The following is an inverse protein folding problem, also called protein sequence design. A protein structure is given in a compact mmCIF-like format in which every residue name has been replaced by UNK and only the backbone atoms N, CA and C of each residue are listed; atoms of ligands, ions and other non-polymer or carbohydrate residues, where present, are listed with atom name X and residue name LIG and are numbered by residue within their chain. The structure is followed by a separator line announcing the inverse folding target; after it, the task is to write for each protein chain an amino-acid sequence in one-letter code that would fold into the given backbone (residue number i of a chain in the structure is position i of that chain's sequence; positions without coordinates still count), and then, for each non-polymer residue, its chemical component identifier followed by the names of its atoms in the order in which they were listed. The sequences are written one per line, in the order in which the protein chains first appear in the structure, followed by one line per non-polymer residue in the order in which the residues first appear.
data_IF_525266338886
#
_entry.id   IF_525266338886
#
_cell.length_a   1.000
_cell.length_b   1.000
_cell.length_c   1.000
_cell.angle_alpha   90.00
_cell.angle_beta   90.00
_cell.angle_gamma   90.00
#
_symmetry.space_group_name_H-M   'P 1'
#
loop_
_entity.id
_entity.type
_entity.pdbx_description
1 polymer ?
#
# COMPACT_ATOMS: atom_id res chain seq x y z
N UNK A 1 -6.19 8.83 11.64
CA UNK A 1 -5.11 9.49 12.26
C UNK A 1 -4.71 11.00 11.63
N UNK A 2 -4.15 11.28 12.69
CA UNK A 2 -3.50 13.55 11.97
C UNK A 2 -2.28 12.95 11.99
N UNK A 3 -1.96 13.33 10.89
CA UNK A 3 -0.36 12.73 10.72
C UNK A 3 0.31 14.35 10.00
N UNK A 4 1.43 14.65 10.09
CA UNK A 4 2.43 15.27 9.45
C UNK A 4 3.71 14.59 8.75
N UNK A 5 3.88 14.74 7.81
CA UNK A 5 5.08 14.24 6.98
C UNK A 5 6.02 15.51 7.75
N UNK A 6 7.32 14.99 8.11
CA UNK A 6 8.82 16.13 8.69
C UNK A 6 9.96 15.74 7.33
N UNK A 7 9.89 14.72 7.45
CA UNK A 7 10.80 14.20 6.45
C UNK A 7 10.90 12.94 5.53
N UNK A 8 11.41 11.88 4.77
CA UNK A 8 10.68 10.44 4.85
C UNK A 8 10.40 10.27 3.33
N UNK A 9 10.59 8.94 2.82
CA UNK A 9 9.48 8.34 1.77
C UNK A 9 8.54 7.91 2.41
N UNK A 10 7.54 8.14 2.21
CA UNK A 10 6.60 6.94 2.63
C UNK A 10 5.13 6.64 0.94
N UNK A 11 4.74 5.53 1.13
CA UNK A 11 3.80 5.17 0.27
C UNK A 11 2.14 5.57 0.75
N UNK A 12 1.39 6.31 0.09
CA UNK A 12 0.59 6.72 0.66
C UNK A 12 -1.17 5.63 -0.44
N UNK A 13 -1.74 5.32 0.32
CA UNK A 13 -2.79 4.09 -0.27
C UNK A 13 -4.29 4.80 -0.26
N UNK A 14 -4.99 5.00 -1.10
CA UNK A 14 -6.28 5.50 -0.76
C UNK A 14 -7.24 4.96 -1.59
N UNK A 15 -8.38 5.08 -0.92
CA UNK A 15 -9.47 5.07 -1.79
C UNK A 15 -9.95 5.87 -2.79
N UNK A 16 -10.58 5.61 -3.59
CA UNK A 16 -11.13 6.41 -4.82
C UNK A 16 -12.12 7.22 -4.28
N UNK A 17 -11.76 8.33 -3.85
CA UNK A 17 -12.47 8.97 -2.47
C UNK A 17 -11.56 10.71 -2.28
N UNK A 18 -12.76 11.57 -3.25
CA UNK A 18 -12.47 13.07 -2.92
C UNK A 18 -12.85 13.83 -1.05
N UNK A 19 -13.41 12.76 -0.26
CA UNK A 19 -14.02 13.59 0.33
C UNK A 19 -12.96 13.80 1.78
N UNK A 20 -12.10 14.66 2.18
CA UNK A 20 -11.01 14.67 2.54
C UNK A 20 -11.33 16.00 3.56
N UNK A 21 -11.41 15.98 5.48
CA UNK A 21 -11.61 16.63 6.41
C UNK A 21 -9.62 17.30 5.99
N UNK A 22 -10.10 18.59 6.41
CA UNK A 22 -8.13 18.53 6.75
C UNK A 22 -8.26 19.73 7.83
N UNK A 23 -6.88 19.42 8.14
CA UNK A 23 -6.68 19.53 10.05
C UNK A 23 -5.31 20.57 9.85
N UNK A 24 -5.29 21.62 9.65
CA UNK A 24 -4.03 22.38 9.80
C UNK A 24 -3.07 21.97 9.11
N UNK A 25 -2.04 22.86 8.64
CA UNK A 25 -0.68 22.94 8.44
C UNK A 25 -1.04 22.83 6.74
N UNK A 26 -1.65 23.00 6.13
CA UNK A 26 -2.43 23.63 4.73
C UNK A 26 -2.94 25.18 4.42
N UNK A 27 -2.64 25.27 3.35
CA UNK A 27 -3.03 26.52 2.57
C UNK A 27 -4.58 25.85 1.92
N UNK A 28 -4.76 25.25 1.93
CA UNK A 28 -6.01 24.87 1.93
C UNK A 28 -7.19 24.91 2.74
N UNK A 29 -8.83 25.18 2.14
CA UNK A 29 -9.61 25.52 3.61
C UNK A 29 -9.66 24.25 4.71
N UNK A 30 -9.78 24.45 5.66
CA UNK A 30 -10.29 23.83 7.06
C UNK A 30 -11.82 24.26 7.82
N UNK A 31 -12.10 23.32 7.05
CA UNK A 31 -14.07 23.44 8.00
C UNK A 31 -13.65 22.91 9.47
N UNK A 32 -13.35 23.77 10.63
CA UNK A 32 -13.09 23.32 11.77
C UNK A 32 -14.75 22.90 12.38
N UNK A 33 -15.47 23.64 11.82
CA UNK A 33 -17.01 22.57 12.56
C UNK A 33 -17.05 21.33 12.36
N UNK A 34 -16.86 20.96 10.70
CA UNK A 34 -17.00 19.31 10.62
C UNK A 34 -15.87 18.54 10.69
N UNK A 35 -14.51 19.26 11.26
CA UNK A 35 -13.71 18.43 11.47
C UNK A 35 -13.88 18.17 12.88
N UNK A 36 -14.55 19.54 13.87
CA UNK A 36 -14.59 18.65 14.76
C UNK A 36 -16.17 17.23 15.44
N UNK A 37 -17.10 17.50 14.50
CA UNK A 37 -17.66 16.89 14.64
C UNK A 37 -17.84 15.30 14.08
N UNK A 38 -16.15 15.08 13.10
CA UNK A 38 -16.03 13.89 12.59
C UNK A 38 -14.75 13.16 13.74
N UNK A 39 -14.37 13.84 14.63
CA UNK A 39 -13.01 13.93 15.09
C UNK A 39 -13.39 12.83 16.19
N UNK A 40 -13.15 11.43 16.60
CA UNK A 40 -12.91 10.61 17.71
C UNK A 40 -11.75 11.04 18.78
N UNK A 41 -12.19 11.82 19.69
CA UNK A 41 -11.14 12.54 20.75
C UNK A 41 -11.15 10.86 21.71
N UNK A 42 -10.61 9.75 20.99
CA UNK A 42 -10.39 8.38 22.12
C UNK A 42 -8.63 8.92 22.48
N UNK A 43 -8.48 8.69 23.67
CA UNK A 43 -6.90 8.08 23.47
C UNK A 43 -6.71 7.22 23.10
N UNK A 44 -5.02 6.96 22.44
CA UNK A 44 -4.89 5.48 22.60
C UNK A 44 -3.24 5.58 23.51
N UNK A 45 -2.98 4.43 23.68
CA UNK A 45 -2.02 3.97 23.68
C UNK A 45 -0.65 3.98 22.74
N UNK A 46 0.53 4.63 22.68
CA UNK A 46 1.85 4.52 22.19
C UNK A 46 2.00 3.59 21.21
N UNK A 47 1.71 2.43 21.45
CA UNK A 47 1.65 0.94 20.91
C UNK A 47 1.30 0.30 20.10
N UNK A 48 -0.41 1.72 19.76
CA UNK A 48 -1.48 1.10 19.35
C UNK A 48 -1.43 2.39 18.18
N UNK A 49 -0.46 2.68 18.08
CA UNK A 49 -0.69 4.08 16.77
C UNK A 49 0.09 3.77 15.74
N UNK A 50 1.11 2.46 16.19
CA UNK A 50 1.88 1.77 14.64
C UNK A 50 1.06 0.53 14.46
N UNK A 51 0.56 0.22 13.04
CA UNK A 51 0.11 -1.30 12.31
C UNK A 51 1.34 -1.80 12.62
N UNK A 52 1.83 -3.04 13.02
CA UNK A 52 2.94 -3.59 12.94
C UNK A 52 2.06 -4.82 11.87
N UNK A 53 3.24 -5.20 11.12
CA UNK A 53 3.15 -6.13 9.71
C UNK A 53 3.10 -6.99 10.39
N UNK A 54 2.12 -7.89 9.95
CA UNK A 54 2.49 -9.70 9.87
C UNK A 54 3.37 -10.33 8.47
N UNK A 55 4.44 -10.65 9.24
CA UNK A 55 5.46 -11.49 8.11
C UNK A 55 5.11 -13.23 8.12
N UNK A 56 4.75 -13.23 6.80
CA UNK A 56 4.60 -14.33 5.84
C UNK A 56 5.88 -14.86 4.79
N UNK A 57 6.76 -15.02 5.06
CA UNK A 57 7.76 -15.58 4.19
C UNK A 57 8.60 -14.32 3.92
N UNK A 58 8.71 -14.03 2.29
CA UNK A 58 8.82 -12.79 2.36
C UNK A 58 7.80 -11.46 2.37
N UNK A 59 6.97 -11.97 2.36
CA UNK A 59 5.45 -10.94 2.51
C UNK A 59 5.76 -10.63 3.74
N UNK A 60 5.30 -8.99 3.79
CA UNK A 60 4.80 -8.38 5.38
C UNK A 60 3.28 -7.81 4.68
N UNK A 61 2.23 -8.01 5.40
CA UNK A 61 0.90 -8.45 5.09
C UNK A 61 0.97 -7.10 6.29
N UNK A 62 0.06 -5.84 5.94
CA UNK A 62 -0.23 -4.75 6.88
C UNK A 62 -1.52 -4.92 6.86
N UNK A 63 -1.90 -5.47 8.30
CA UNK A 63 -3.15 -5.52 8.65
C UNK A 63 -4.37 -4.17 9.37
N UNK A 64 -5.12 -3.58 7.59
CA UNK A 64 -5.70 -2.27 7.48
C UNK A 64 -6.97 -2.52 8.16
N UNK A 65 -7.32 -1.73 9.11
CA UNK A 65 -8.84 -1.55 9.28
C UNK A 65 -9.86 -1.13 8.70
N UNK A 66 -9.71 -1.24 7.30
CA UNK A 66 -10.80 -0.87 6.09
C UNK A 66 -11.00 -2.24 4.90
N UNK A 67 -11.87 -2.38 4.49
CA UNK A 67 -12.31 -3.52 3.19
C UNK A 67 -12.13 -2.95 1.89
N UNK A 68 -12.26 -1.40 1.84
CA UNK A 68 -11.63 -1.01 0.36
C UNK A 68 -10.05 -1.26 -0.48
N UNK A 69 -9.30 -1.67 0.76
CA UNK A 69 -7.95 -2.55 -0.20
C UNK A 69 -7.23 -3.14 1.38
N UNK A 70 -6.37 -3.95 0.46
CA UNK A 70 -5.46 -4.96 1.51
C UNK A 70 -4.40 -4.30 1.09
N UNK A 71 -2.81 -4.30 1.64
CA UNK A 71 -2.02 -3.71 1.56
C UNK A 71 -0.46 -4.78 1.92
N UNK A 72 0.42 -4.74 1.26
CA UNK A 72 1.69 -5.85 1.33
C UNK A 72 2.64 -5.11 0.73
N UNK A 73 3.85 -5.95 1.49
CA UNK A 73 5.47 -5.40 0.95
C UNK A 73 6.33 -6.52 0.59
N UNK A 74 6.52 -7.15 -0.32
CA UNK A 74 7.85 -8.35 -0.76
C UNK A 74 9.10 -8.11 -0.75
N UNK A 75 9.54 -8.84 0.06
CA UNK A 75 11.18 -8.96 -0.47
C UNK A 75 11.47 -9.76 -1.51
N UNK A 76 12.00 -8.93 -2.83
CA UNK A 76 12.32 -9.26 -3.49
C UNK A 76 13.58 -10.23 -3.88
N UNK A 77 13.86 -11.55 -4.38
CA UNK A 77 15.03 -12.35 -3.67
C UNK A 77 14.95 -12.99 -5.30
N UNK A 78 16.29 -13.56 -6.09
CA UNK A 78 16.35 -13.95 -7.46
C UNK A 78 15.46 -15.34 -7.87
N UNK A 79 14.92 -15.73 -6.78
CA UNK A 79 13.81 -16.52 -6.79
C UNK A 79 12.79 -16.13 -7.14
N UNK A 80 11.84 -16.66 -8.21
CA UNK A 80 10.22 -16.37 -8.29
C UNK A 80 9.23 -16.97 -7.22
N UNK A 81 8.69 -16.07 -6.62
CA UNK A 81 7.34 -15.94 -5.95
C UNK A 81 6.18 -15.65 -6.86
N UNK A 82 5.23 -16.24 -6.23
CA UNK A 82 3.44 -16.37 -6.93
C UNK A 82 3.21 -15.76 -6.01
N UNK A 83 2.77 -14.54 -6.66
CA UNK A 83 1.77 -13.25 -6.09
C UNK A 83 0.24 -13.93 -6.75
N UNK A 84 -0.42 -14.29 -5.87
CA UNK A 84 -2.21 -14.26 -6.37
C UNK A 84 -2.75 -13.43 -5.38
N UNK A 85 -4.26 -13.01 -5.63
CA UNK A 85 -5.33 -12.41 -5.81
C UNK A 85 -6.20 -12.95 -6.45
N UNK A 86 -7.78 -12.22 -5.55
CA UNK A 86 -9.00 -12.64 -5.97
C UNK A 86 -9.20 -11.14 -7.20
N UNK A 87 -8.66 -10.28 -7.22
CA UNK A 87 -9.02 -8.41 -7.38
C UNK A 87 -8.12 -8.45 -8.38
N UNK A 88 -8.13 -7.41 -9.19
CA UNK A 88 -7.02 -6.14 -9.60
C UNK A 88 -6.12 -6.06 -8.51
N UNK A 89 -4.94 -5.83 -8.73
CA UNK A 89 -3.97 -5.07 -7.95
C UNK A 89 -2.73 -4.21 -8.59
N UNK A 90 -2.47 -3.52 -7.49
CA UNK A 90 -1.44 -2.28 -8.33
C UNK A 90 -0.06 -3.42 -8.03
N UNK A 91 0.86 -3.30 -8.17
CA UNK A 91 2.36 -3.65 -8.27
C UNK A 91 2.75 -2.45 -8.08
N UNK A 92 3.88 -1.93 -7.04
CA UNK A 92 4.81 -0.60 -7.18
C UNK A 92 5.86 -1.41 -6.67
N UNK A 93 7.15 -0.83 -7.62
CA UNK A 93 8.78 -0.85 -6.89
C UNK A 93 8.92 0.15 -6.01
N UNK A 94 9.32 -0.15 -4.76
CA UNK A 94 9.68 0.94 -3.62
C UNK A 94 11.33 0.96 -3.84
N UNK A 95 11.75 -0.17 -4.54
CA UNK A 95 13.61 -0.03 -4.17
C UNK A 95 14.06 -1.25 -4.73
N UNK A 96 15.15 -1.43 -5.53
CA UNK A 96 16.11 -1.97 -6.45
C UNK A 96 15.36 -2.36 -7.58
N UNK A 97 15.15 -3.57 -8.11
CA UNK A 97 14.40 -3.72 -9.13
C UNK A 97 13.48 -5.04 -9.69
N UNK A 98 12.06 -4.85 -9.63
CA UNK A 98 10.90 -5.82 -9.83
C UNK A 98 11.36 -6.61 -11.36
N UNK A 99 11.08 -7.78 -11.49
CA UNK A 99 10.54 -8.85 -12.32
C UNK A 99 9.13 -9.18 -12.08
N UNK A 100 8.40 -8.43 -13.22
CA UNK A 100 6.78 -9.59 -12.41
C UNK A 100 6.76 -10.60 -13.79
N UNK A 101 6.21 -11.59 -13.91
CA UNK A 101 6.07 -12.47 -15.07
C UNK A 101 4.80 -13.30 -15.13
N UNK A 102 4.20 -13.68 -16.23
CA UNK A 102 3.18 -14.55 -16.00
C UNK A 102 3.34 -15.02 -17.88
N UNK A 103 3.20 -16.72 -18.05
CA UNK A 103 3.93 -16.85 -19.11
C UNK A 103 5.19 -16.73 -19.69
N UNK A 104 5.06 -16.37 -21.09
CA UNK A 104 6.02 -15.52 -21.40
C UNK A 104 6.42 -14.15 -21.52
N UNK A 105 5.29 -13.47 -20.72
CA UNK A 105 5.46 -12.08 -21.04
C UNK A 105 5.98 -11.53 -19.49
N UNK A 106 7.02 -10.95 -19.63
CA UNK A 106 8.06 -10.08 -18.85
C UNK A 106 7.90 -8.46 -18.36
N UNK A 107 7.98 -8.35 -17.29
CA UNK A 107 7.57 -6.84 -17.08
C UNK A 107 8.63 -6.36 -16.49
N UNK A 108 9.60 -5.10 -16.10
CA UNK A 108 10.70 -4.85 -15.26
C UNK A 108 10.20 -3.79 -14.87
N UNK A 109 10.25 -3.63 -13.77
CA UNK A 109 10.14 -2.46 -12.58
C UNK A 109 11.12 -1.93 -12.02
N UNK A 110 11.42 -0.35 -12.06
CA UNK A 110 12.29 0.53 -11.64
C UNK A 110 11.56 0.94 -10.34
N UNK A 111 12.49 1.72 -9.18
CA UNK A 111 11.88 2.16 -8.53
C UNK A 111 10.83 3.78 -8.98
N UNK A 112 9.84 3.74 -8.13
CA UNK A 112 8.73 4.67 -8.94
C UNK A 112 8.05 4.13 -9.88
N UNK A 113 8.36 3.19 -10.56
CA UNK A 113 7.23 2.39 -11.78
C UNK A 113 6.35 1.26 -11.03
N UNK A 114 5.41 1.34 -11.47
CA UNK A 114 3.71 0.53 -10.82
C UNK A 114 3.67 -0.36 -12.19
N UNK A 115 2.79 -1.26 -11.95
CA UNK A 115 2.39 -1.93 -13.16
C UNK A 115 0.92 -2.78 -12.53
N UNK A 116 -0.44 -2.34 -13.23
CA UNK A 116 -1.53 -2.81 -12.83
C UNK A 116 -1.74 -4.31 -13.59
N UNK A 117 -2.53 -5.17 -12.64
CA UNK A 117 -2.41 -6.44 -12.34
C UNK A 117 -3.90 -6.82 -12.86
N UNK A 118 -4.71 -7.16 -14.06
CA UNK A 118 -5.86 -7.35 -13.83
C UNK A 118 -6.05 -8.92 -13.10
N UNK A 119 -7.76 -8.67 -12.02
CA UNK A 119 -8.32 -10.20 -11.63
C UNK A 119 -7.60 -11.53 -12.85
N UNK A 120 -8.21 -11.40 -14.02
CA UNK A 120 -7.47 -12.29 -15.01
C UNK A 120 -6.14 -12.65 -14.84
N UNK A 121 -5.25 -11.85 -15.04
CA UNK A 121 -4.31 -12.22 -14.59
C UNK A 121 -2.92 -12.88 -13.74
N UNK A 122 -4.09 -12.88 -12.60
CA UNK A 122 -3.92 -13.71 -11.32
C UNK A 122 -3.55 -15.40 -11.88
N UNK A 123 -2.44 -16.29 -11.37
CA UNK A 123 -1.46 -15.28 -10.12
C UNK A 123 -0.19 -14.98 -11.22
N UNK A 124 0.11 -14.08 -10.91
CA UNK A 124 1.65 -13.55 -11.70
C UNK A 124 2.85 -13.75 -10.52
N UNK A 125 4.21 -14.24 -10.90
CA UNK A 125 5.03 -13.88 -11.02
C UNK A 125 6.15 -13.02 -10.61
N UNK A 126 6.40 -12.71 -9.13
CA UNK A 126 7.52 -11.99 -9.04
C UNK A 126 8.95 -12.47 -8.38
N UNK A 127 10.30 -11.90 -9.06
CA UNK A 127 11.53 -11.83 -8.60
C UNK A 127 11.77 -10.27 -8.76
N UNK A 128 13.20 -10.38 -8.42
CA UNK A 128 14.75 -9.03 -8.46
C UNK A 128 14.98 -9.35 -7.17
N UNK A 129 15.19 -7.96 -6.64
CA UNK A 129 16.04 -7.41 -6.04
C UNK A 129 15.66 -6.38 -5.05
N UNK A 130 15.22 -5.51 -3.96
CA UNK A 130 14.86 -4.78 -3.19
C UNK A 130 13.46 -4.92 -2.88
N UNK A 131 12.60 -4.26 -2.82
CA UNK A 131 11.23 -3.89 -2.06
C UNK A 131 10.12 -3.93 -3.34
N UNK A 132 8.87 -4.87 -3.25
CA UNK A 132 7.79 -4.56 -3.86
C UNK A 132 6.39 -4.28 -3.06
N UNK A 133 5.54 -3.09 -3.30
CA UNK A 133 4.73 -3.10 -2.94
C UNK A 133 3.61 -3.10 -3.27
N UNK A 134 2.64 -4.15 -2.87
CA UNK A 134 1.08 -4.62 -3.44
C UNK A 134 0.27 -4.18 -2.96
N UNK A 135 -0.49 -3.43 -3.54
CA UNK A 135 -2.21 -3.09 -3.17
C UNK A 135 -3.43 -4.11 -4.22
N UNK A 136 -4.34 -4.25 -3.02
CA UNK A 136 -5.16 -5.40 -3.87
C UNK A 136 -6.45 -4.92 -3.18
N UNK A 137 -7.92 -5.71 -3.59
CA UNK A 137 -9.26 -5.65 -2.84
C UNK A 137 -9.28 -6.98 -2.03
N UNK A 138 -9.42 -7.31 -0.82
CA UNK A 138 -9.93 -8.12 -0.10
C UNK A 138 -11.52 -8.86 -0.53
N UNK A 139 -11.48 -9.70 -1.68
CA UNK A 139 -13.19 -10.04 -1.71
C UNK A 139 -13.14 -11.35 -1.53
#
# INVERSE_FOLDING_TARGET
KRQAYLKGVALEVMANSDNVLRAGLTPKYIDIPELVANVKFVAKPAAELLTQPVKNGAELDFPIPVEDFAFSLHELSSAESALAQQSAAILFCVEGEAVVSKGDERLVLKPGESAFIAASDSPVNVSGVGRLARVYNKL
#
